data_IF_260677245094
#
_entry.id   IF_260677245094
#
_cell.length_a   1.000
_cell.length_b   1.000
_cell.length_c   1.000
_cell.angle_alpha   90.00
_cell.angle_beta   90.00
_cell.angle_gamma   90.00
#
_symmetry.space_group_name_H-M   'P 1'
#
loop_
_entity.id
_entity.type
_entity.pdbx_description
1 polymer ?
#
# COMPACT_ATOMS: atom_id res chain seq x y z
N UNK A 1 -19.67 -20.79 14.27
CA UNK A 1 -18.86 -20.07 15.00
C UNK A 1 -17.19 -20.32 15.57
N UNK A 2 -16.95 -19.72 15.91
CA UNK A 2 -15.02 -19.43 15.76
C UNK A 2 -14.80 -20.25 17.24
N UNK A 3 -14.04 -21.06 17.27
CA UNK A 3 -13.34 -21.67 18.95
C UNK A 3 -12.97 -20.25 19.78
N UNK A 4 -13.11 -20.26 21.02
CA UNK A 4 -11.86 -19.40 21.90
C UNK A 4 -10.83 -19.52 21.48
N UNK A 5 -10.21 -20.65 21.43
CA UNK A 5 -8.59 -20.66 20.63
C UNK A 5 -8.64 -19.68 19.56
N UNK A 6 -8.90 -19.56 18.69
CA UNK A 6 -9.07 -18.57 17.42
C UNK A 6 -9.45 -17.47 18.02
N UNK A 7 -10.73 -16.84 18.57
CA UNK A 7 -10.65 -15.52 19.24
C UNK A 7 -9.54 -14.89 20.21
N UNK A 8 -8.93 -15.65 20.80
CA UNK A 8 -7.77 -15.22 21.93
C UNK A 8 -6.67 -15.27 20.90
N UNK A 9 -6.33 -15.67 19.96
CA UNK A 9 -5.14 -15.59 18.97
C UNK A 9 -5.45 -14.73 18.16
N UNK A 10 -6.11 -14.54 17.27
CA UNK A 10 -6.69 -12.86 16.58
C UNK A 10 -6.88 -11.62 17.43
N UNK A 11 -7.17 -11.87 18.92
CA UNK A 11 -7.57 -10.68 19.75
C UNK A 11 -6.13 -10.21 19.97
N UNK A 12 -5.25 -11.28 20.15
CA UNK A 12 -3.95 -11.08 20.78
C UNK A 12 -3.05 -10.40 19.59
N UNK A 13 -3.15 -10.79 18.19
CA UNK A 13 -2.45 -10.43 17.47
C UNK A 13 -2.87 -8.78 16.77
N UNK A 14 -4.11 -8.78 17.31
CA UNK A 14 -4.54 -7.36 17.07
C UNK A 14 -4.19 -6.19 17.66
N UNK A 15 -4.15 -6.91 19.07
CA UNK A 15 -3.34 -5.64 20.48
C UNK A 15 -1.79 -5.70 19.90
N UNK A 16 -1.40 -6.62 19.50
CA UNK A 16 -0.10 -6.51 19.54
C UNK A 16 0.58 -5.76 17.79
N UNK A 17 -0.71 -5.52 16.97
CA UNK A 17 -0.42 -4.75 16.16
C UNK A 17 -0.65 -3.68 16.53
N UNK A 18 -1.82 -3.53 17.36
CA UNK A 18 -1.80 -1.64 17.92
C UNK A 18 -0.98 -1.53 18.53
N UNK A 19 -0.05 -2.02 18.98
CA UNK A 19 1.29 -1.55 19.70
C UNK A 19 2.58 -1.48 19.37
N UNK A 20 2.45 -2.12 18.45
CA UNK A 20 3.67 -1.87 17.37
C UNK A 20 3.61 -0.67 16.20
N UNK A 21 2.45 -0.40 15.98
CA UNK A 21 2.15 0.55 15.07
C UNK A 21 2.12 1.83 16.43
N UNK A 22 1.70 2.14 17.09
CA UNK A 22 1.40 2.44 18.08
C UNK A 22 3.52 3.32 18.59
N UNK A 23 4.49 2.44 18.66
CA UNK A 23 5.63 2.54 18.83
C UNK A 23 6.30 2.46 17.55
N UNK A 24 5.75 2.50 16.36
CA UNK A 24 5.83 2.76 14.76
C UNK A 24 5.40 4.63 14.66
N UNK A 25 4.60 4.81 15.33
CA UNK A 25 3.71 6.41 15.10
C UNK A 25 4.83 7.02 16.19
N UNK A 26 5.31 7.04 17.34
CA UNK A 26 6.21 7.45 17.80
C UNK A 26 7.24 7.73 17.07
N UNK A 27 8.15 6.82 16.35
CA UNK A 27 9.36 6.85 15.43
C UNK A 27 8.89 8.26 14.28
N UNK A 28 8.01 7.76 13.45
CA UNK A 28 7.60 8.54 12.04
C UNK A 28 6.81 9.77 12.61
N UNK A 29 5.96 9.95 13.40
CA UNK A 29 5.33 11.41 14.03
C UNK A 29 6.09 12.22 14.89
N UNK A 30 7.24 11.47 15.89
CA UNK A 30 7.50 12.65 16.79
C UNK A 30 9.23 12.23 16.62
N UNK A 31 9.68 11.55 16.00
CA UNK A 31 11.19 11.14 16.12
C UNK A 31 11.72 10.39 17.41
N UNK A 32 10.73 9.88 17.77
CA UNK A 32 11.02 9.04 19.39
C UNK A 32 10.83 7.57 19.31
N UNK A 33 12.11 7.13 19.62
CA UNK A 33 12.01 5.35 19.55
C UNK A 33 12.60 4.98 21.00
N UNK A 34 11.77 3.65 21.39
CA UNK A 34 12.19 3.08 22.68
C UNK A 34 13.74 2.22 22.79
N UNK A 35 14.65 2.70 21.86
CA UNK A 35 15.77 2.33 21.72
C UNK A 35 16.59 3.31 22.01
N UNK A 36 16.16 4.31 21.75
CA UNK A 36 17.40 6.09 21.55
C UNK A 36 17.44 6.15 23.37
N UNK A 37 18.39 7.32 23.26
CA UNK A 37 18.06 7.70 25.07
C UNK A 37 18.35 9.24 24.79
N UNK A 38 18.31 9.66 26.03
CA UNK A 38 17.89 11.38 26.14
C UNK A 38 16.90 11.55 25.65
N UNK A 39 16.87 12.66 25.18
CA UNK A 39 15.93 13.11 24.02
C UNK A 39 14.67 12.63 23.56
N UNK A 40 15.35 11.78 22.63
CA UNK A 40 14.75 11.08 21.66
C UNK A 40 14.34 9.78 22.03
N UNK A 41 14.16 9.02 23.30
CA UNK A 41 13.45 8.02 24.32
C UNK A 41 12.21 8.33 24.20
N UNK A 42 11.34 7.32 23.18
CA UNK A 42 9.68 7.18 23.74
C UNK A 42 9.35 7.29 25.01
N UNK A 43 9.37 8.30 25.52
CA UNK A 43 8.35 8.83 26.99
C UNK A 43 7.47 7.98 26.80
N UNK A 44 6.19 7.60 28.23
CA UNK A 44 5.12 7.54 28.52
C UNK A 44 3.89 8.14 27.66
N UNK A 45 4.13 9.80 27.37
CA UNK A 45 3.54 10.60 26.85
C UNK A 45 3.58 10.81 25.26
N UNK A 46 4.54 10.90 24.79
CA UNK A 46 4.88 10.54 23.56
C UNK A 46 3.86 9.32 23.01
N UNK A 47 4.11 8.07 23.77
CA UNK A 47 3.56 6.70 23.83
C UNK A 47 2.08 6.84 23.56
N UNK A 48 2.02 8.08 24.15
CA UNK A 48 0.32 8.00 24.51
C UNK A 48 -0.53 8.73 23.35
N UNK A 49 0.26 9.88 22.98
CA UNK A 49 0.33 10.77 21.78
C UNK A 49 0.47 9.95 20.40
N UNK A 50 1.04 9.04 20.33
CA UNK A 50 1.61 8.18 18.90
C UNK A 50 0.21 7.43 19.05
N UNK A 51 -0.78 7.16 19.77
CA UNK A 51 -2.18 6.20 19.77
C UNK A 51 -3.08 7.20 18.23
N UNK A 52 -3.03 8.32 18.58
CA UNK A 52 -3.69 8.85 17.51
C UNK A 52 -3.26 8.09 16.13
N UNK A 53 -1.92 8.10 15.67
CA UNK A 53 -1.68 7.72 14.55
C UNK A 53 -2.32 5.91 14.91
N UNK A 54 -1.69 5.26 15.77
CA UNK A 54 -2.27 4.02 15.69
C UNK A 54 -3.98 3.24 15.52
N UNK A 55 -4.60 4.05 16.22
CA UNK A 55 -6.07 3.76 16.24
C UNK A 55 -6.90 4.42 15.07
N UNK A 56 -6.23 5.23 14.51
CA UNK A 56 -6.67 5.64 13.14
C UNK A 56 -6.61 4.98 11.85
N UNK A 57 -4.72 4.46 11.99
CA UNK A 57 -4.67 3.74 10.85
C UNK A 57 -5.08 2.17 11.15
N UNK A 58 -4.58 1.71 11.97
CA UNK A 58 -4.91 -0.14 12.55
C UNK A 58 -6.92 -0.11 12.51
N UNK A 59 -7.50 1.20 13.10
CA UNK A 59 -9.04 1.27 12.88
C UNK A 59 -9.22 1.19 11.36
N UNK A 60 -9.01 2.22 10.23
CA UNK A 60 -9.18 1.65 8.99
C UNK A 60 -9.41 0.45 8.26
N UNK A 61 -7.62 -0.06 8.72
CA UNK A 61 -7.26 -1.65 8.09
C UNK A 61 -8.33 -2.52 8.85
N UNK A 62 -8.80 -2.65 10.09
CA UNK A 62 -10.05 -3.13 10.74
C UNK A 62 -11.22 -3.16 9.68
N UNK A 63 -11.87 -2.06 9.58
CA UNK A 63 -12.96 -1.27 8.65
C UNK A 63 -12.78 -2.35 7.26
N UNK A 64 -11.88 -2.26 7.20
CA UNK A 64 -11.79 -2.62 5.40
C UNK A 64 -12.05 -3.66 6.17
N UNK A 65 -11.53 -4.93 6.35
CA UNK A 65 -11.50 -6.65 6.76
C UNK A 65 -12.95 -6.70 7.41
N UNK A 66 -13.16 -5.85 8.15
CA UNK A 66 -14.66 -5.76 8.50
C UNK A 66 -15.36 -6.00 7.44
N UNK A 67 -15.41 -4.82 6.37
CA UNK A 67 -16.02 -5.01 5.49
C UNK A 67 -16.16 -6.30 4.33
N UNK A 68 -14.87 -6.81 4.31
CA UNK A 68 -14.68 -8.48 3.81
C UNK A 68 -15.90 -9.45 4.53
N UNK A 69 -15.59 -9.06 6.01
CA UNK A 69 -15.74 -10.11 7.06
C UNK A 69 -17.65 -10.58 7.22
N UNK A 70 -18.09 -9.00 7.07
CA UNK A 70 -19.95 -9.23 7.20
C UNK A 70 -20.22 -9.24 5.42
N UNK A 71 -19.52 -8.72 4.65
CA UNK A 71 -19.94 -9.49 3.55
C UNK A 71 -20.30 -10.98 2.62
N UNK A 72 -18.97 -11.39 3.73
CA UNK A 72 -18.72 -13.05 3.66
C UNK A 72 -20.17 -13.66 4.55
N UNK A 73 -20.21 -12.96 5.42
CA UNK A 73 -21.38 -13.54 6.50
C UNK A 73 -22.79 -13.52 5.29
N UNK A 74 -22.93 -12.74 5.20
CA UNK A 74 -24.07 -11.97 4.53
C UNK A 74 -24.31 -13.33 3.16
N UNK A 75 -23.27 -13.71 2.68
CA UNK A 75 -23.09 -14.64 1.53
C UNK A 75 -23.08 -15.97 2.27
N UNK A 76 -23.00 -16.01 3.29
CA UNK A 76 -22.79 -17.44 4.08
C UNK A 76 -21.64 -18.32 3.63
N UNK A 77 -20.63 -17.37 3.21
CA UNK A 77 -18.84 -17.99 3.22
C UNK A 77 -18.67 -18.02 4.23
N UNK A 78 -18.11 -19.42 4.14
CA UNK A 78 -16.92 -19.46 5.67
C UNK A 78 -15.82 -18.42 5.57
N UNK A 79 -15.32 -17.90 6.57
CA UNK A 79 -14.18 -16.99 6.33
C UNK A 79 -13.43 -17.01 7.96
N UNK A 80 -12.26 -16.51 8.14
CA UNK A 80 -11.43 -16.28 9.43
C UNK A 80 -12.01 -15.05 10.24
N UNK A 81 -11.63 -14.54 11.35
CA UNK A 81 -11.74 -13.30 11.20
C UNK A 81 -10.82 -12.56 11.27
N UNK A 82 -10.65 -11.30 11.47
CA UNK A 82 -9.03 -10.56 10.38
C UNK A 82 -8.03 -11.12 11.49
N UNK A 83 -7.04 -11.09 10.66
CA UNK A 83 -5.47 -11.60 10.71
C UNK A 83 -4.56 -10.14 10.48
N UNK A 84 -4.64 -9.91 11.79
CA UNK A 84 -3.52 -8.36 11.97
C UNK A 84 -2.11 -9.25 11.87
N UNK A 85 -0.90 -8.54 11.43
CA UNK A 85 0.62 -9.12 10.80
C UNK A 85 1.08 -8.03 11.63
N UNK A 86 1.60 -7.92 12.59
CA UNK A 86 2.45 -7.05 13.71
C UNK A 86 3.73 -7.07 12.95
N UNK A 87 4.38 -5.93 12.94
CA UNK A 87 5.86 -5.63 12.22
C UNK A 87 6.20 -4.14 12.48
N UNK A 88 7.28 -3.90 13.48
CA UNK A 88 8.07 -3.29 14.42
C UNK A 88 9.72 -3.50 13.92
N UNK A 89 9.97 -2.97 12.79
CA UNK A 89 11.23 -3.38 12.66
C UNK A 89 12.52 -2.14 13.32
N UNK A 90 12.13 -1.58 14.60
CA UNK A 90 13.08 -0.03 14.81
C UNK A 90 14.08 -0.84 15.79
N UNK A 91 13.93 -2.08 15.97
CA UNK A 91 15.20 -3.01 16.94
C UNK A 91 16.23 -3.07 15.74
N UNK A 92 15.95 -3.05 14.55
CA UNK A 92 17.10 -3.07 13.15
C UNK A 92 17.09 -2.03 13.09
N UNK A 93 16.70 -0.78 13.46
CA UNK A 93 17.62 0.41 12.74
C UNK A 93 16.23 0.76 11.64
N UNK A 94 15.27 -0.05 11.30
CA UNK A 94 14.81 0.39 10.12
C UNK A 94 13.00 0.90 10.53
N UNK A 95 12.82 1.99 9.70
CA UNK A 95 11.58 2.15 9.89
C UNK A 95 10.43 1.48 9.83
N UNK A 96 10.08 1.25 10.82
CA UNK A 96 8.51 0.73 10.06
C UNK A 96 7.41 0.89 10.22
N UNK A 97 5.96 1.04 9.71
CA UNK A 97 4.80 1.45 9.71
C UNK A 97 3.51 0.60 11.27
N UNK A 98 4.30 -0.22 11.55
CA UNK A 98 4.06 -1.14 12.86
C UNK A 98 2.85 -2.43 12.20
N UNK A 99 2.94 -2.57 10.80
CA UNK A 99 2.10 -3.56 10.30
C UNK A 99 2.25 -3.67 9.20
N UNK A 100 1.79 -5.45 8.28
CA UNK A 100 2.11 -5.59 7.32
C UNK A 100 0.57 -5.80 6.62
N UNK A 101 -0.58 -5.28 7.79
CA UNK A 101 -2.01 -4.94 7.47
C UNK A 101 -2.84 -5.99 8.20
N UNK A 102 -3.88 -6.32 7.21
CA UNK A 102 -4.59 -7.81 8.14
C UNK A 102 -5.26 -8.74 6.73
N UNK A 103 -5.26 -9.46 6.92
CA UNK A 103 -6.33 -10.14 5.80
C UNK A 103 -7.16 -11.64 6.77
N UNK A 104 -7.92 -11.00 5.93
CA UNK A 104 -9.04 -13.02 6.23
C UNK A 104 -9.07 -13.76 4.95
N UNK A 105 -9.09 -15.13 5.50
CA UNK A 105 -8.97 -16.09 4.97
C UNK A 105 -9.82 -16.94 4.45
N UNK A 106 -10.67 -16.80 3.50
CA UNK A 106 -12.00 -17.47 2.98
C UNK A 106 -11.36 -19.65 3.25
N UNK A 107 -12.78 -19.41 3.97
CA UNK A 107 -12.52 -21.21 4.26
C UNK A 107 -13.54 -21.82 3.59
N UNK A 108 -13.04 -22.60 2.35
CA UNK A 108 -13.79 -23.29 1.34
C UNK A 108 -14.03 -22.62 -0.34
N UNK A 109 -14.22 -23.33 -1.21
CA UNK A 109 -14.71 -22.95 -2.16
C UNK A 109 -15.88 -21.86 -2.69
N UNK A 110 -15.86 -20.65 -3.14
CA UNK A 110 -16.56 -19.73 -3.76
C UNK A 110 -16.92 -19.98 -4.77
N UNK A 111 -18.35 -20.69 -4.90
CA UNK A 111 -18.36 -21.22 -6.59
C UNK A 111 -19.61 -19.93 -7.03
N UNK A 112 -19.01 -18.55 -6.85
CA UNK A 112 -19.87 -17.48 -7.30
C UNK A 112 -19.09 -16.31 -7.55
N UNK A 113 -19.42 -16.16 -9.11
CA UNK A 113 -18.75 -14.27 -9.75
C UNK A 113 -19.36 -13.50 -8.81
N UNK A 114 -20.59 -13.20 -8.52
CA UNK A 114 -21.51 -12.26 -7.71
C UNK A 114 -20.98 -12.44 -6.03
N UNK A 115 -20.77 -13.36 -5.96
CA UNK A 115 -20.02 -13.61 -4.16
C UNK A 115 -18.78 -12.85 -4.27
N UNK A 116 -17.71 -13.07 -5.20
CA UNK A 116 -16.17 -12.95 -4.77
C UNK A 116 -16.18 -11.13 -5.20
N UNK A 117 -17.41 -10.76 -6.12
CA UNK A 117 -17.58 -9.45 -6.42
C UNK A 117 -17.59 -8.70 -5.60
N UNK A 118 -18.77 -9.10 -5.00
CA UNK A 118 -19.54 -8.22 -3.73
C UNK A 118 -18.46 -8.46 -2.26
N UNK A 119 -17.77 -9.47 -2.07
CA UNK A 119 -16.90 -9.57 -1.11
C UNK A 119 -15.71 -8.75 -1.43
N UNK A 120 -15.33 -8.67 -2.62
CA UNK A 120 -13.90 -7.58 -2.78
C UNK A 120 -13.99 -6.68 -3.30
N UNK A 121 -15.52 -5.96 -3.00
CA UNK A 121 -15.65 -4.84 -3.33
C UNK A 121 -15.75 -3.89 -2.14
N UNK A 122 -16.01 -4.58 -1.16
CA UNK A 122 -16.87 -4.09 0.07
C UNK A 122 -15.98 -4.29 0.72
N UNK A 123 -14.25 -4.47 1.61
CA UNK A 123 -13.80 -4.17 2.18
C UNK A 123 -12.56 -2.70 1.86
N UNK A 124 -12.43 -2.73 0.77
CA UNK A 124 -11.60 -1.42 -0.07
C UNK A 124 -13.06 -0.03 -0.21
N UNK A 125 -14.38 -0.13 -0.45
CA UNK A 125 -14.62 0.58 -0.07
C UNK A 125 -14.96 1.01 1.56
N UNK A 126 -15.44 0.24 2.37
CA UNK A 126 -15.60 0.27 3.80
C UNK A 126 -13.96 0.95 4.21
N UNK A 127 -13.00 1.07 4.11
CA UNK A 127 -12.02 1.19 4.58
C UNK A 127 -11.94 2.68 3.44
N UNK A 128 -11.78 2.93 2.74
CA UNK A 128 -11.99 4.24 1.50
C UNK A 128 -13.23 5.01 2.81
N UNK A 129 -14.19 4.73 2.98
CA UNK A 129 -15.14 5.90 3.37
C UNK A 129 -14.45 6.25 4.75
N UNK A 130 -14.07 5.58 5.31
CA UNK A 130 -13.40 5.87 6.59
C UNK A 130 -12.19 6.50 6.78
N UNK A 131 -11.23 6.25 5.41
CA UNK A 131 -10.32 6.93 5.35
C UNK A 131 -10.39 8.30 4.69
N UNK A 132 -11.16 8.75 3.38
CA UNK A 132 -11.97 9.70 3.19
C UNK A 132 -12.80 10.61 4.35
N UNK A 133 -13.33 10.41 5.42
CA UNK A 133 -14.17 11.13 6.55
C UNK A 133 -13.10 11.43 6.97
N UNK A 134 -11.81 10.54 7.96
CA UNK A 134 -10.74 11.09 8.48
C UNK A 134 -9.34 11.60 8.17
N UNK A 135 -9.42 12.03 6.57
CA UNK A 135 -8.85 12.65 5.92
C UNK A 135 -9.33 13.94 5.72
N UNK A 136 -10.90 14.18 5.44
CA UNK A 136 -11.68 15.48 5.51
C UNK A 136 -11.48 16.06 7.17
N UNK A 137 -11.66 15.37 8.03
CA UNK A 137 -11.33 15.73 9.40
C UNK A 137 -9.92 16.20 9.80
N UNK A 138 -8.65 15.67 8.94
CA UNK A 138 -7.54 16.29 9.24
C UNK A 138 -7.06 17.48 8.75
N UNK A 139 -7.40 17.69 7.65
CA UNK A 139 -7.34 18.80 6.95
C UNK A 139 -8.42 19.62 7.38
N UNK A 140 -9.11 19.82 7.99
CA UNK A 140 -10.30 20.81 8.58
C UNK A 140 -9.69 21.02 9.93
N UNK A 141 -8.99 20.48 10.67
CA UNK A 141 -8.32 20.64 11.47
C UNK A 141 -6.81 20.71 12.13
N UNK A 142 -6.44 20.90 11.45
CA UNK A 142 -4.64 21.27 11.19
C UNK A 142 -4.62 22.03 12.45
N UNK A 143 -3.80 21.75 12.91
CA UNK A 143 -2.76 22.94 14.27
C UNK A 143 -2.27 23.95 13.34
N UNK A 144 -2.04 24.69 13.87
CA UNK A 144 -1.28 26.10 13.72
C UNK A 144 0.66 25.27 13.31
N UNK A 145 0.80 26.76 11.88
CA UNK A 145 2.25 25.75 11.17
C UNK A 145 3.10 25.81 12.37
N UNK A 146 2.93 26.62 13.27
CA UNK A 146 4.09 26.63 14.65
C UNK A 146 4.06 25.30 14.93
N UNK A 147 3.14 24.37 15.06
CA UNK A 147 3.19 23.04 15.63
C UNK A 147 4.77 22.27 15.22
N UNK A 148 5.14 22.21 13.90
CA UNK A 148 6.34 21.74 13.07
C UNK A 148 7.70 21.77 14.22
N UNK A 149 7.56 23.15 14.49
CA UNK A 149 8.92 23.51 15.77
C UNK A 149 8.89 22.73 16.99
N UNK A 150 7.48 22.59 17.55
CA UNK A 150 7.73 21.37 18.50
C UNK A 150 8.70 19.95 18.01
N UNK A 151 8.84 19.39 16.72
CA UNK A 151 9.23 18.51 16.25
C UNK A 151 10.48 18.75 15.48
N UNK A 152 10.71 19.71 14.81
CA UNK A 152 11.74 20.00 14.37
C UNK A 152 12.15 21.60 15.01
N UNK A 153 12.44 21.70 16.10
CA UNK A 153 13.44 23.21 16.90
C UNK A 153 13.78 23.82 16.06
N UNK A 154 14.68 23.88 15.44
CA UNK A 154 15.54 24.07 14.46
C UNK A 154 14.49 25.05 13.51
N UNK A 155 13.86 24.52 12.85
CA UNK A 155 13.03 25.38 12.15
C UNK A 155 12.45 26.63 12.32
N UNK A 156 12.68 27.05 13.90
CA UNK A 156 12.50 28.50 14.07
C UNK A 156 13.29 29.46 14.13
N UNK A 157 14.97 28.47 13.50
CA UNK A 157 15.84 29.24 12.90
C UNK A 157 15.88 30.05 11.65
N UNK A 158 15.50 31.21 11.24
CA UNK A 158 15.49 32.19 10.17
C UNK A 158 16.93 31.75 8.85
N UNK A 159 17.80 31.06 10.10
CA UNK A 159 18.95 31.06 9.02
C UNK A 159 19.26 29.38 8.93
N UNK A 160 18.46 28.89 8.72
CA UNK A 160 17.87 27.27 8.83
C UNK A 160 18.11 27.04 7.08
N UNK A 161 19.16 26.48 6.93
CA UNK A 161 19.26 26.13 5.07
C UNK A 161 18.86 24.60 4.69
N UNK A 162 18.43 24.31 5.36
CA UNK A 162 18.00 22.48 5.73
C UNK A 162 18.91 21.86 6.45
N UNK A 163 18.99 20.65 6.18
CA UNK A 163 19.86 19.38 6.63
C UNK A 163 21.02 19.53 5.45
N UNK A 164 21.89 18.82 5.81
CA UNK A 164 23.18 18.99 4.45
C UNK A 164 22.65 17.81 3.65
N UNK A 165 23.79 17.63 2.35
CA UNK A 165 23.45 16.78 1.42
C UNK A 165 23.76 15.11 1.88
N UNK A 166 24.37 14.94 3.22
CA UNK A 166 24.58 13.80 3.68
C UNK A 166 23.30 13.31 4.72
N UNK A 167 22.60 14.11 5.07
CA UNK A 167 21.13 13.70 5.24
C UNK A 167 20.27 12.68 4.21
N UNK A 168 19.45 11.58 4.69
CA UNK A 168 18.24 10.93 3.90
C UNK A 168 17.16 11.97 4.28
N UNK A 169 16.76 12.78 3.09
CA UNK A 169 15.47 13.56 3.56
C UNK A 169 14.57 12.27 2.69
N UNK A 170 13.04 12.16 3.76
CA UNK A 170 11.82 11.54 3.52
C UNK A 170 11.22 12.31 2.73
N UNK A 171 10.13 12.15 1.62
CA UNK A 171 8.65 12.92 1.15
C UNK A 171 7.70 11.49 0.96
N UNK A 172 7.05 11.99 1.71
CA UNK A 172 5.47 10.83 1.29
C UNK A 172 5.68 11.48 -0.84
N UNK A 173 4.96 10.64 -1.55
CA UNK A 173 4.60 11.00 -2.79
C UNK A 173 3.20 11.39 -2.90
N UNK A 174 2.48 12.17 -3.66
CA UNK A 174 1.32 12.49 -3.72
C UNK A 174 -0.18 11.89 -4.69
N UNK A 175 -1.24 11.70 -4.79
CA UNK A 175 -2.23 11.31 -5.21
C UNK A 175 -3.45 12.24 -5.09
N UNK A 176 -4.21 11.90 -6.65
CA UNK A 176 -5.01 12.69 -6.76
C UNK A 176 -6.32 13.42 -5.65
N UNK A 177 -6.54 12.25 -5.23
CA UNK A 177 -7.44 12.17 -3.60
C UNK A 177 -6.67 13.25 -2.31
N UNK A 178 -5.76 12.85 -2.42
CA UNK A 178 -5.02 13.60 -0.97
C UNK A 178 -4.63 14.93 -1.42
N UNK A 179 -4.22 15.05 -2.38
CA UNK A 179 -4.41 16.36 -2.96
C UNK A 179 -5.72 17.58 -3.16
N UNK A 180 -6.28 16.72 -3.86
CA UNK A 180 -7.95 17.40 -3.78
C UNK A 180 -8.52 17.65 -2.46
N UNK A 181 -7.92 16.73 -1.64
CA UNK A 181 -8.73 16.83 0.12
C UNK A 181 -8.16 18.60 0.47
N UNK A 182 -6.87 18.39 0.41
CA UNK A 182 -5.71 19.38 0.82
C UNK A 182 -6.37 20.99 0.69
N UNK A 183 -6.48 21.19 -1.13
CA UNK A 183 -6.97 22.30 -2.03
C UNK A 183 -8.60 22.52 -1.31
N UNK A 184 -9.46 21.55 -1.10
CA UNK A 184 -10.72 21.96 -0.67
C UNK A 184 -10.88 21.85 0.83
N UNK A 185 -10.26 21.42 1.81
CA UNK A 185 -10.44 21.46 2.96
C UNK A 185 -9.33 22.31 3.83
N UNK A 186 -8.15 21.95 3.68
CA UNK A 186 -7.51 22.76 4.20
C UNK A 186 -6.88 23.88 4.06
N UNK A 187 -6.40 24.70 5.06
CA UNK A 187 -5.75 25.93 5.32
C UNK A 187 -4.43 26.19 4.30
N UNK A 188 -4.73 26.69 3.19
CA UNK A 188 -2.72 26.81 3.02
C UNK A 188 -2.20 27.67 3.58
N UNK A 189 -2.04 28.13 5.01
CA UNK A 189 -1.53 28.72 5.65
C UNK A 189 -0.88 27.61 6.53
N UNK A 190 -1.15 26.60 6.43
CA UNK A 190 -1.51 25.16 7.64
C UNK A 190 -0.88 24.00 6.61
N UNK A 191 -1.18 24.08 5.53
CA UNK A 191 -0.97 22.74 5.21
C UNK A 191 0.57 22.19 5.31
N UNK A 192 0.75 20.96 5.45
CA UNK A 192 2.54 20.87 5.66
C UNK A 192 2.73 20.28 4.33
N UNK A 193 3.87 20.66 4.17
CA UNK A 193 4.75 19.63 2.72
C UNK A 193 4.36 18.31 2.99
N UNK A 194 4.66 17.63 1.76
CA UNK A 194 4.41 16.63 2.10
C UNK A 194 5.89 15.87 2.94
N UNK A 195 6.83 16.37 2.70
CA UNK A 195 7.85 15.99 3.78
C UNK A 195 7.15 16.37 5.43
N UNK A 196 6.53 16.83 5.57
CA UNK A 196 6.00 16.72 7.13
C UNK A 196 5.05 15.89 7.39
N UNK A 197 4.09 15.34 6.25
CA UNK A 197 2.81 15.05 6.35
C UNK A 197 3.01 13.93 7.43
N UNK A 198 4.19 13.49 7.65
CA UNK A 198 4.38 11.76 8.59
C UNK A 198 3.80 12.83 9.79
N UNK A 199 4.80 13.86 9.94
CA UNK A 199 4.08 14.83 11.84
C UNK A 199 2.76 14.63 12.07
N UNK A 200 2.05 14.87 11.39
CA UNK A 200 0.48 14.76 11.35
C UNK A 200 0.06 13.38 11.31
N UNK A 201 -0.59 12.92 12.60
CA UNK A 201 -1.05 11.58 12.85
C UNK A 201 -2.00 11.00 11.42
N UNK A 202 -3.14 11.72 12.07
CA UNK A 202 -4.28 11.64 11.17
C UNK A 202 -4.06 11.92 9.69
N UNK A 203 -3.33 12.58 9.23
CA UNK A 203 -3.12 12.83 7.79
C UNK A 203 -2.24 11.74 7.09
N UNK A 204 -0.84 11.32 7.64
CA UNK A 204 -0.03 10.26 7.70
C UNK A 204 -0.64 8.38 7.31
N UNK A 205 -1.98 8.87 8.99
CA UNK A 205 -2.46 7.11 9.00
C UNK A 205 -3.98 7.41 7.41
N UNK A 206 -4.37 8.01 7.16
CA UNK A 206 -5.25 8.76 6.03
C UNK A 206 -4.09 8.71 4.55
N UNK A 207 -3.35 8.58 4.57
CA UNK A 207 -2.72 8.78 3.42
C UNK A 207 -1.59 6.87 3.36
N UNK A 208 -1.72 6.40 4.35
CA UNK A 208 -1.22 5.07 4.30
C UNK A 208 -2.43 4.00 3.70
N UNK A 209 -3.53 4.50 4.28
CA UNK A 209 -4.74 4.20 4.07
C UNK A 209 -5.34 4.06 2.42
N UNK A 210 -4.77 4.96 2.35
CA UNK A 210 -5.10 5.44 0.68
C UNK A 210 -3.96 4.59 -0.31
N UNK A 211 -2.95 4.41 0.05
CA UNK A 211 -1.80 3.53 -0.48
C UNK A 211 -2.17 2.03 -0.19
N UNK A 212 -2.77 1.55 0.62
CA UNK A 212 -3.41 0.44 1.32
C UNK A 212 -4.59 -0.42 0.17
N UNK A 213 -5.37 1.02 0.29
CA UNK A 213 -6.64 0.57 -0.88
C UNK A 213 -6.27 0.63 -2.13
N UNK A 214 -5.36 1.53 -2.57
CA UNK A 214 -4.74 1.58 -3.78
C UNK A 214 -4.11 0.10 -4.12
N UNK A 215 -3.47 -0.18 -3.64
CA UNK A 215 -2.43 -1.36 -3.21
C UNK A 215 -3.83 -2.58 -3.48
N UNK A 216 -4.80 -2.73 -2.65
CA UNK A 216 -5.75 -4.07 -2.30
C UNK A 216 -6.59 -3.61 -4.27
N UNK A 217 -6.76 -2.66 -4.37
CA UNK A 217 -7.53 -2.47 -5.77
C UNK A 217 -6.92 -2.62 -7.48
N UNK A 218 -5.23 -2.75 -6.78
CA UNK A 218 -4.57 -3.42 -8.10
C UNK A 218 -5.37 -4.37 -8.89
N UNK A 219 -5.84 -4.32 -10.39
CA UNK A 219 -6.66 -5.41 -11.53
C UNK A 219 -5.64 -6.60 -10.92
N UNK A 220 -5.12 -7.05 -10.47
CA UNK A 220 -3.57 -8.13 -10.12
C UNK A 220 -4.47 -9.63 -9.22
N UNK A 221 -4.86 -10.38 -9.74
CA UNK A 221 -4.76 -11.85 -8.74
C UNK A 221 -5.79 -11.70 -8.30
N UNK A 222 -5.52 -12.18 -6.87
CA UNK A 222 -6.28 -12.31 -6.02
C UNK A 222 -6.59 -11.16 -4.97
N UNK A 223 -6.20 -10.20 -5.48
CA UNK A 223 -6.02 -8.52 -4.83
C UNK A 223 -7.79 -8.65 -4.92
N UNK A 224 -8.22 -7.65 -4.19
CA UNK A 224 -9.42 -7.29 -4.09
C UNK A 224 -10.11 -6.49 -5.20
N UNK A 225 -8.87 -5.86 -6.03
CA UNK A 225 -9.19 -5.28 -7.90
C UNK A 225 -9.34 -6.15 -8.53
N UNK A 226 -8.50 -7.30 -8.58
CA UNK A 226 -9.15 -8.37 -9.02
C UNK A 226 -10.01 -9.26 -9.27
N UNK A 227 -10.64 -9.42 -7.65
CA UNK A 227 -12.06 -10.05 -7.53
C UNK A 227 -13.16 -8.73 -8.65
N UNK A 228 -12.51 -7.76 -8.25
CA UNK A 228 -13.75 -6.12 -9.14
C UNK A 228 -13.66 -6.64 -10.71
N UNK A 229 -12.57 -6.55 -10.98
CA UNK A 229 -12.24 -6.96 -12.37
C UNK A 229 -12.82 -8.31 -13.01
N UNK A 230 -12.43 -9.51 -12.08
CA UNK A 230 -13.18 -10.59 -12.62
C UNK A 230 -14.82 -10.42 -12.55
N UNK A 231 -15.15 -9.56 -11.72
CA UNK A 231 -16.88 -9.24 -11.77
C UNK A 231 -17.29 -8.71 -13.27
N UNK A 232 -16.80 -7.35 -13.65
CA UNK A 232 -17.10 -6.91 -14.83
C UNK A 232 -16.38 -7.65 -16.09
N UNK A 233 -15.21 -8.04 -15.86
CA UNK A 233 -14.71 -8.76 -17.34
C UNK A 233 -14.42 -10.01 -17.31
N UNK A 234 -15.65 -11.05 -17.03
CA UNK A 234 -14.62 -12.06 -16.84
C UNK A 234 -14.50 -13.20 -17.96
N UNK A 235 -14.59 -12.70 -18.77
CA UNK A 235 -14.05 -13.43 -20.09
C UNK A 235 -12.63 -12.63 -19.88
N UNK A 236 -11.78 -11.71 -19.86
CA UNK A 236 -10.79 -10.99 -20.21
C UNK A 236 -9.68 -10.90 -19.06
N UNK A 237 -10.32 -10.72 -17.25
CA UNK A 237 -9.58 -10.93 -16.46
C UNK A 237 -8.40 -11.47 -16.07
N UNK A 238 -7.97 -12.06 -16.87
CA UNK A 238 -7.02 -12.81 -16.75
C UNK A 238 -6.11 -11.68 -17.77
N UNK A 239 -6.23 -12.00 -18.60
CA UNK A 239 -5.43 -11.09 -19.71
C UNK A 239 -4.83 -9.59 -19.11
N UNK A 240 -6.39 -8.71 -18.56
CA UNK A 240 -6.09 -7.33 -17.63
C UNK A 240 -5.53 -7.71 -16.41
N UNK A 241 -5.08 -9.04 -15.98
CA UNK A 241 -4.42 -8.97 -14.78
C UNK A 241 -2.89 -9.04 -15.37
N UNK A 242 -2.73 -9.68 -16.15
CA UNK A 242 -1.33 -10.14 -16.79
C UNK A 242 -0.46 -8.64 -17.77
N UNK A 243 -1.42 -7.80 -18.05
CA UNK A 243 -1.40 -6.36 -18.60
C UNK A 243 -1.01 -5.87 -17.20
N UNK A 244 -1.92 -5.55 -16.52
CA UNK A 244 -1.65 -4.61 -14.92
C UNK A 244 -0.63 -5.03 -14.71
N UNK A 245 -0.06 -6.34 -14.36
CA UNK A 245 0.99 -6.44 -13.73
C UNK A 245 2.35 -6.23 -14.48
N UNK A 246 2.34 -6.32 -15.75
CA UNK A 246 3.48 -6.50 -16.45
C UNK A 246 3.76 -4.84 -16.30
N UNK A 247 2.88 -3.56 -16.93
CA UNK A 247 2.77 -2.56 -16.72
C UNK A 247 3.19 -1.89 -15.63
N UNK A 248 2.93 -2.48 -14.22
CA UNK A 248 3.22 -2.66 -12.57
C UNK A 248 4.97 -2.70 -12.65
N UNK A 249 5.03 -3.77 -12.80
CA UNK A 249 6.60 -4.36 -12.95
C UNK A 249 7.43 -3.50 -13.90
N UNK A 250 7.29 -3.47 -14.92
CA UNK A 250 7.73 -2.89 -16.16
C UNK A 250 8.38 -1.16 -15.53
N UNK A 251 6.90 -0.57 -14.94
CA UNK A 251 7.17 0.68 -14.76
C UNK A 251 8.08 0.39 -13.17
N UNK A 252 7.91 -0.33 -12.14
CA UNK A 252 8.72 -0.24 -11.02
C UNK A 252 10.39 -0.77 -11.81
N UNK A 253 10.45 -1.52 -12.65
CA UNK A 253 11.97 -1.85 -12.97
C UNK A 253 12.71 -0.79 -13.58
N UNK A 254 11.89 0.32 -14.20
CA UNK A 254 12.67 1.06 -14.85
C UNK A 254 13.91 1.98 -14.44
N UNK A 255 14.68 2.22 -15.06
CA UNK A 255 16.00 2.63 -14.33
C UNK A 255 16.79 1.75 -13.89
N UNK A 256 16.53 0.04 -13.20
CA UNK A 256 16.60 -1.21 -12.62
C UNK A 256 18.49 -1.20 -13.13
N UNK A 257 18.18 -1.31 -14.69
CA UNK A 257 19.46 -1.79 -15.37
C UNK A 257 19.55 -0.51 -16.49
N UNK A 258 20.59 0.18 -16.79
CA UNK A 258 21.10 1.52 -17.95
C UNK A 258 21.79 1.14 -18.69
N UNK A 259 21.64 1.64 -19.81
CA UNK A 259 23.00 1.60 -20.70
C UNK A 259 24.41 2.25 -20.09
N UNK A 260 24.32 2.92 -19.62
CA UNK A 260 25.26 4.33 -18.41
C UNK A 260 25.95 3.38 -17.31
N UNK A 261 25.56 2.35 -17.16
CA UNK A 261 26.45 1.82 -16.23
C UNK A 261 27.13 0.70 -16.22
N UNK A 262 28.45 0.90 -16.01
CA UNK A 262 29.91 0.20 -15.93
C UNK A 262 29.40 -1.55 -16.85
N UNK A 263 30.18 -1.62 -17.60
CA UNK A 263 29.92 -3.23 -18.34
C UNK A 263 30.07 -4.50 -16.84
N UNK A 264 31.03 -3.97 -16.00
CA UNK A 264 30.68 -5.13 -14.83
C UNK A 264 29.19 -5.32 -13.99
N UNK A 265 29.04 -3.71 -13.31
CA UNK A 265 27.54 -3.80 -13.00
C UNK A 265 26.58 -4.23 -13.44
N UNK A 266 26.39 -3.93 -15.16
CA UNK A 266 25.70 -4.85 -15.90
C UNK A 266 25.66 -6.08 -16.01
N UNK A 267 26.66 -7.08 -16.22
CA UNK A 267 26.92 -8.34 -16.45
C UNK A 267 27.09 -8.71 -15.27
N UNK A 268 26.62 -8.09 -13.79
CA UNK A 268 26.24 -8.88 -12.64
C UNK A 268 24.32 -8.51 -12.13
N UNK A 269 24.30 -7.37 -12.87
CA UNK A 269 22.67 -7.17 -12.73
C UNK A 269 21.89 -7.41 -13.36
N UNK A 270 22.17 -7.44 -14.86
CA UNK A 270 21.47 -7.86 -15.55
C UNK A 270 20.99 -9.12 -15.97
N UNK A 271 21.11 -10.30 -15.48
CA UNK A 271 21.22 -11.57 -15.30
C UNK A 271 20.66 -11.65 -13.83
N UNK A 272 20.72 -10.75 -13.10
CA UNK A 272 19.67 -10.97 -11.53
C UNK A 272 18.73 -10.60 -11.98
N UNK A 273 17.97 -9.09 -12.08
CA UNK A 273 17.01 -8.23 -12.39
C UNK A 273 16.15 -9.45 -13.35
N UNK A 274 17.04 -10.21 -14.36
CA UNK A 274 16.24 -11.14 -15.40
C UNK A 274 15.68 -12.38 -14.59
N UNK A 275 16.77 -12.77 -13.54
CA UNK A 275 16.10 -14.03 -12.72
C UNK A 275 14.91 -13.56 -11.74
N UNK A 276 15.11 -12.47 -11.38
CA UNK A 276 14.01 -11.39 -10.64
C UNK A 276 12.88 -11.24 -11.12
N UNK A 277 12.63 -10.98 -12.33
CA UNK A 277 11.28 -11.21 -13.46
C UNK A 277 10.84 -12.37 -13.48
N UNK A 278 11.75 -13.29 -13.94
CA UNK A 278 11.34 -14.56 -13.98
C UNK A 278 10.12 -15.43 -13.24
N UNK A 279 11.08 -15.60 -12.04
CA UNK A 279 10.65 -15.44 -10.56
C UNK A 279 8.96 -14.76 -10.15
N UNK A 280 9.39 -13.96 -10.91
CA UNK A 280 8.20 -12.85 -10.72
C UNK A 280 6.58 -13.20 -11.59
N UNK A 281 6.87 -13.69 -12.71
CA UNK A 281 6.01 -14.50 -13.95
C UNK A 281 5.81 -16.27 -13.49
N UNK A 282 6.17 -16.54 -12.24
CA UNK A 282 6.39 -18.43 -11.53
C UNK A 282 5.11 -18.40 -11.89
N UNK A 283 4.29 -18.11 -11.26
CA UNK A 283 2.88 -18.32 -11.00
C UNK A 283 1.60 -17.92 -12.07
N UNK A 284 2.57 -17.16 -13.58
CA UNK A 284 1.22 -16.60 -14.47
C UNK A 284 0.72 -18.18 -15.60
N UNK A 285 1.00 -19.08 -15.21
CA UNK A 285 0.56 -19.92 -16.35
C UNK A 285 1.29 -19.73 -17.99
N UNK A 286 2.00 -18.94 -17.99
CA UNK A 286 2.89 -18.92 -19.61
C UNK A 286 3.64 -20.22 -19.81
N UNK A 287 3.69 -20.31 -20.90
CA UNK A 287 4.90 -21.55 -21.04
C UNK A 287 6.39 -20.91 -20.83
N UNK A 288 7.27 -21.71 -20.60
CA UNK A 288 8.54 -21.10 -20.69
C UNK A 288 9.49 -20.20 -21.57
N UNK A 289 8.65 -20.65 -22.65
CA UNK A 289 9.28 -19.53 -23.75
C UNK A 289 8.62 -18.65 -24.13
N UNK A 290 7.18 -18.23 -23.91
CA UNK A 290 6.44 -16.98 -23.69
C UNK A 290 6.69 -16.21 -21.97
N UNK A 291 7.36 -16.55 -21.40
CA UNK A 291 7.92 -16.46 -19.80
C UNK A 291 8.81 -15.70 -20.12
N UNK A 292 9.74 -16.25 -20.72
CA UNK A 292 11.35 -15.69 -21.81
C UNK A 292 11.22 -14.76 -22.27
N UNK A 293 10.38 -14.97 -23.20
CA UNK A 293 10.05 -13.86 -24.17
C UNK A 293 9.64 -12.90 -23.63
N UNK A 294 8.49 -12.26 -22.82
CA UNK A 294 8.05 -11.62 -22.17
C UNK A 294 9.00 -10.54 -21.47
N UNK A 295 9.73 -11.54 -20.17
CA UNK A 295 10.70 -10.70 -19.34
C UNK A 295 11.88 -10.19 -20.14
N UNK A 296 12.64 -10.85 -20.68
CA UNK A 296 13.57 -10.42 -22.43
C UNK A 296 12.81 -8.99 -22.84
N UNK A 297 11.82 -8.99 -23.37
CA UNK A 297 10.75 -7.58 -24.34
C UNK A 297 11.24 -6.98 -22.57
N UNK A 298 10.75 -6.85 -21.39
CA UNK A 298 10.25 -5.90 -20.45
C UNK A 298 11.82 -5.10 -20.22
N UNK A 299 12.98 -5.90 -20.55
CA UNK A 299 13.69 -5.83 -19.78
C UNK A 299 14.71 -4.81 -20.97
N UNK A 300 14.45 -5.40 -22.34
CA UNK A 300 14.68 -4.76 -23.17
C UNK A 300 14.40 -3.21 -23.44
N UNK A 301 12.90 -2.84 -23.00
CA UNK A 301 12.02 -1.83 -23.16
C UNK A 301 12.30 -1.05 -22.27
N UNK A 302 12.64 -1.71 -21.05
CA UNK A 302 12.81 -0.58 -19.43
C UNK A 302 14.35 -0.03 -19.97
N UNK A 303 15.38 -0.55 -20.72
CA UNK A 303 16.90 -0.41 -21.29
C UNK A 303 17.09 0.30 -22.28
N UNK A 304 15.87 0.55 -23.32
CA UNK A 304 15.86 1.30 -23.98
C UNK A 304 15.24 2.54 -23.89
N UNK A 305 14.28 2.58 -23.08
CA UNK A 305 13.83 3.89 -22.17
C UNK A 305 14.48 4.84 -22.01
N UNK A 306 15.57 3.97 -20.78
CA UNK A 306 16.75 4.48 -20.24
C UNK A 306 17.81 4.93 -21.11
N UNK A 307 18.19 4.17 -22.50
CA UNK A 307 18.51 5.14 -23.15
C UNK A 307 18.35 6.42 -23.88
N UNK A 308 17.33 6.12 -24.07
CA UNK A 308 16.54 7.84 -24.60
C UNK A 308 16.20 9.01 -23.67
N UNK A 309 15.93 8.39 -22.33
CA UNK A 309 15.63 9.00 -21.30
C UNK A 309 15.95 8.81 -19.64
N UNK A 310 17.20 9.06 -20.09
CA UNK A 310 17.90 8.46 -18.54
C UNK A 310 17.01 9.04 -17.13
N UNK A 311 16.71 9.99 -17.32
CA UNK A 311 15.76 10.93 -15.97
C UNK A 311 14.72 9.86 -15.96
N UNK A 312 14.00 8.96 -16.66
CA UNK A 312 12.60 8.70 -16.48
C UNK A 312 12.83 6.84 -15.83
N UNK A 313 12.67 7.59 -14.62
CA UNK A 313 12.71 6.40 -13.52
C UNK A 313 11.37 5.92 -12.52
N UNK A 314 11.56 4.96 -12.94
CA UNK A 314 10.62 4.55 -12.27
C UNK A 314 10.56 4.09 -10.59
N UNK A 315 9.30 3.66 -9.95
CA UNK A 315 9.51 3.64 -8.46
C UNK A 315 10.28 2.28 -7.89
N UNK A 316 11.32 1.67 -7.47
CA UNK A 316 12.15 0.64 -7.47
C UNK A 316 11.09 0.31 -6.23
N UNK A 317 10.59 0.87 -5.36
CA UNK A 317 10.03 0.19 -3.95
C UNK A 317 8.60 -0.69 -4.50
N UNK A 318 8.17 -0.49 -5.34
CA UNK A 318 6.95 -1.22 -5.69
C UNK A 318 7.82 -2.53 -6.85
N UNK A 319 8.94 -2.86 -7.04
CA UNK A 319 9.75 -4.45 -6.98
C UNK A 319 9.38 -5.41 -5.92
N UNK A 320 9.19 -4.83 -4.84
CA UNK A 320 8.96 -5.24 -3.33
C UNK A 320 7.76 -6.09 -3.42
N UNK A 321 6.93 -5.16 -3.71
CA UNK A 321 5.44 -5.66 -4.16
C UNK A 321 4.79 -6.52 -5.51
N UNK A 322 5.67 -6.49 -6.38
CA UNK A 322 5.50 -6.64 -7.77
C UNK A 322 6.16 -8.40 -7.21
N UNK A 323 7.29 -8.67 -6.63
CA UNK A 323 7.52 -9.87 -6.12
C UNK A 323 6.22 -10.64 -4.54
N UNK A 324 5.64 -9.90 -4.35
CA UNK A 324 4.84 -10.57 -3.09
C UNK A 324 3.82 -10.93 -4.51
N UNK A 325 3.49 -10.05 -5.16
CA UNK A 325 1.90 -10.64 -6.09
C UNK A 325 2.22 -11.81 -7.07
N UNK A 326 3.42 -11.68 -7.95
CA UNK A 326 3.50 -12.20 -8.65
C UNK A 326 4.04 -13.70 -8.18
N UNK A 327 4.82 -13.52 -7.30
CA UNK A 327 5.64 -14.93 -6.56
C UNK A 327 4.74 -15.77 -5.43
N UNK A 328 4.37 -14.71 -4.87
CA UNK A 328 3.68 -15.32 -3.14
C UNK A 328 2.16 -15.66 -3.61
N UNK A 329 1.50 -14.53 -4.22
CA UNK A 329 0.01 -14.38 -4.58
C UNK A 329 -0.31 -14.81 -5.55
N UNK A 330 0.19 -15.02 -6.93
CA UNK A 330 -0.17 -15.31 -8.18
C UNK A 330 -0.80 -14.55 -8.94
N UNK A 331 -0.65 -14.19 -10.22
CA UNK A 331 -1.40 -13.63 -11.32
C UNK A 331 -3.00 -14.04 -11.47
N UNK A 332 -3.20 -15.49 -11.54
CA UNK A 332 -4.33 -15.73 -11.76
C UNK A 332 -5.79 -15.70 -10.58
N UNK A 333 -6.61 -15.02 -10.97
CA UNK A 333 -7.77 -15.16 -10.37
C UNK A 333 -8.68 -16.28 -9.78
N UNK A 334 -8.57 -17.38 -9.02
CA UNK A 334 -9.56 -18.29 -9.16
C UNK A 334 -10.92 -18.38 -9.96
N UNK A 335 -10.69 -19.77 -10.13
CA UNK A 335 -11.80 -20.07 -11.61
C UNK A 335 -13.02 -20.60 -11.05
N UNK A 336 -14.27 -20.15 -11.08
CA UNK A 336 -15.95 -20.31 -11.41
C UNK A 336 -16.41 -21.27 -11.97
N UNK A 337 -17.12 -22.03 -11.45
CA UNK A 337 -18.75 -22.32 -12.42
C UNK A 337 -19.95 -21.08 -12.18
N UNK A 338 -19.96 -20.55 -13.72
CA UNK A 338 -21.10 -19.77 -13.73
C UNK A 338 -21.01 -18.86 -13.86
N UNK A 339 -21.17 -18.11 -15.04
CA UNK A 339 -21.37 -16.97 -15.65
C UNK A 339 -22.25 -15.37 -15.77
N UNK A 340 -23.44 -16.21 -14.38
CA UNK A 340 -24.63 -15.12 -14.12
C UNK A 340 -23.76 -13.78 -13.95
N UNK A 341 -24.88 -12.83 -14.91
CA UNK A 341 -24.64 -11.30 -15.35
C UNK A 341 -24.45 -10.63 -14.03
N UNK A 342 -24.04 -9.96 -13.58
CA UNK A 342 -23.74 -8.67 -12.56
C UNK A 342 -25.18 -8.01 -13.09
N UNK A 343 -25.78 -7.62 -12.02
CA UNK A 343 -26.50 -6.52 -12.12
C UNK A 343 -26.30 -4.98 -12.01
N UNK A 344 -26.60 -4.37 -12.73
CA UNK A 344 -26.63 -2.79 -12.99
C UNK A 344 -25.70 -2.01 -12.25
N UNK A 345 -26.36 -2.02 -10.69
CA UNK A 345 -25.97 -1.76 -9.44
C UNK A 345 -24.68 -2.14 -8.94
N UNK A 346 -24.18 -3.38 -9.28
CA UNK A 346 -23.01 -4.14 -9.51
C UNK A 346 -22.16 -3.10 -10.15
N UNK A 347 -22.24 -3.49 -11.37
CA UNK A 347 -21.52 -2.71 -12.28
C UNK A 347 -20.95 -1.04 -12.01
N UNK A 348 -22.04 -0.36 -11.65
CA UNK A 348 -21.50 0.94 -11.18
C UNK A 348 -20.66 0.73 -9.84
N UNK A 349 -21.01 0.06 -9.04
CA UNK A 349 -19.88 -0.19 -7.90
C UNK A 349 -18.91 -0.48 -8.43
N UNK A 350 -18.64 -1.34 -9.17
CA UNK A 350 -17.47 -2.11 -9.79
C UNK A 350 -16.79 -0.41 -10.71
N UNK A 351 -17.02 -0.12 -11.20
CA UNK A 351 -16.55 1.43 -11.58
C UNK A 351 -16.02 2.56 -10.67
N UNK A 352 -16.60 2.26 -9.61
CA UNK A 352 -16.43 3.10 -8.47
C UNK A 352 -15.85 2.74 -8.10
N UNK A 353 -15.03 1.56 -7.90
CA UNK A 353 -13.89 0.90 -7.09
C UNK A 353 -13.00 1.30 -8.03
N UNK A 354 -13.27 1.37 -9.27
CA UNK A 354 -11.40 1.72 -10.67
C UNK A 354 -11.27 2.57 -10.28
N UNK A 355 -12.38 3.69 -9.87
CA UNK A 355 -12.28 5.44 -9.99
C UNK A 355 -11.28 5.59 -8.46
N UNK A 356 -11.94 5.42 -7.27
CA UNK A 356 -11.05 4.89 -6.29
C UNK A 356 -9.82 4.70 -6.34
N UNK A 357 -9.44 3.31 -6.89
CA UNK A 357 -8.15 3.34 -7.29
C UNK A 357 -7.15 4.31 -7.93
N UNK A 358 -7.72 4.78 -9.14
CA UNK A 358 -7.05 6.01 -9.90
C UNK A 358 -7.00 6.75 -9.07
N UNK A 359 -7.57 7.51 -8.49
CA UNK A 359 -7.33 9.17 -7.38
C UNK A 359 -6.23 8.59 -6.52
N UNK A 360 -6.72 6.92 -5.54
CA UNK A 360 -5.95 7.11 -4.37
C UNK A 360 -4.39 6.69 -5.00
N UNK A 361 -4.25 5.92 -6.08
CA UNK A 361 -3.03 5.56 -6.64
C UNK A 361 -1.53 6.61 -6.66
N UNK A 362 -0.87 6.19 -5.58
CA UNK A 362 0.83 7.51 -5.60
C UNK A 362 1.52 6.32 -6.42
N UNK A 363 1.88 7.08 -7.76
CA UNK A 363 3.43 6.44 -8.23
C UNK A 363 4.62 6.08 -7.74
N UNK A 364 4.75 7.56 -6.68
CA UNK A 364 6.09 6.94 -6.28
C UNK A 364 5.61 7.23 -4.76
N UNK A 365 5.03 6.66 -4.00
CA UNK A 365 3.94 6.31 -2.46
C UNK A 365 5.29 7.37 -1.46
N UNK A 366 6.50 6.81 -1.58
CA UNK A 366 7.52 7.31 -0.31
C UNK A 366 8.73 7.37 -1.18
N UNK A 367 9.49 9.00 -1.07
CA UNK A 367 10.40 9.21 -1.69
C UNK A 367 11.61 9.53 -0.83
N UNK A 368 12.72 8.82 -1.17
CA UNK A 368 14.10 9.13 -0.44
C UNK A 368 15.07 9.90 -1.30
N UNK A 369 15.31 11.24 -0.76
CA UNK A 369 16.47 11.85 -1.18
C UNK A 369 17.62 12.65 -0.81
#
# INVERSE_FOLDING_TARGET
>A
MYSKKEYLVHGLLFILTLLTATLAGGEWVYSKSILASGEDFLSMDYFWRSTAFSISFIGILLIHELGHFFTSLYHKVKCSLPFFIPVWLGFIGIPSIGTFGAVIKMKGMVNSRKKFFDIGVAGPLAGFVVALGLLVYGFSTLPPAEYIYEVHPEYADPNFEGYGEEVLNFELGNNLLFWGLGELFGDPERIPSMGEVIHYPLLFAGYLALFFTALNLLPIGQLDGGHVIFGLFPKHHQEISLIAFTGFIGYAGLGFITPFMELEDLMLMGPLYLGYLYLCYSKSNLSTQNKLTLILTIAAVQYAIAFFNPEWVGYQGWLFFAFLLGRVMGLRHPEVSGYKQLSTNRKIIGWVAILIFLISFAPKPFIFT
#
